data_IF_185717188436
#
_entry.id   IF_185717188436
#
_cell.length_a   1.000
_cell.length_b   1.000
_cell.length_c   1.000
_cell.angle_alpha   90.00
_cell.angle_beta   90.00
_cell.angle_gamma   90.00
#
_symmetry.space_group_name_H-M   'P 1'
#
loop_
_entity.id
_entity.type
_entity.pdbx_description
1 polymer ?
#
# COMPACT_ATOMS: atom_id res chain seq x y z
N UNK A 1 -1.37 8.41 25.98
CA UNK A 1 -1.75 6.40 25.72
C UNK A 1 -1.28 5.73 24.58
N UNK A 2 -0.70 3.98 25.03
CA UNK A 2 0.39 3.74 24.16
C UNK A 2 -0.49 3.50 23.45
N UNK A 3 -0.25 3.65 21.49
CA UNK A 3 -0.67 3.49 20.34
C UNK A 3 -0.71 1.89 20.66
N UNK A 4 -2.08 1.30 20.28
CA UNK A 4 -2.31 -0.24 20.06
C UNK A 4 -1.24 -0.85 19.34
N UNK A 5 -0.21 -2.01 19.11
CA UNK A 5 0.57 -2.24 18.52
C UNK A 5 -0.16 -3.53 17.58
N UNK A 6 0.29 -3.13 15.87
CA UNK A 6 -0.32 -4.11 15.55
C UNK A 6 -0.08 -5.59 15.71
N UNK A 7 -1.16 -5.97 15.93
CA UNK A 7 -1.56 -8.25 16.00
C UNK A 7 -1.14 -8.72 14.43
N UNK A 8 0.29 -8.77 14.12
CA UNK A 8 0.44 -9.72 13.05
C UNK A 8 0.36 -11.25 13.14
N UNK A 9 -0.08 -11.96 12.21
CA UNK A 9 -0.05 -13.21 12.37
C UNK A 9 0.15 -13.86 10.93
N UNK A 10 1.32 -14.55 10.43
CA UNK A 10 1.36 -15.52 9.45
C UNK A 10 1.46 -16.62 9.38
N UNK A 11 0.50 -17.33 8.52
CA UNK A 11 0.00 -18.79 8.54
C UNK A 11 0.52 -19.35 7.35
N UNK A 12 0.97 -20.33 6.70
CA UNK A 12 0.64 -21.18 5.72
C UNK A 12 0.78 -19.48 4.07
N UNK A 13 1.59 -18.48 4.49
CA UNK A 13 1.54 -17.55 3.42
C UNK A 13 0.24 -16.85 3.29
N UNK A 14 -0.51 -16.30 4.80
CA UNK A 14 -1.65 -15.59 4.99
C UNK A 14 -1.24 -15.13 6.00
N UNK A 15 -0.99 -13.69 5.65
CA UNK A 15 -0.32 -12.38 6.82
C UNK A 15 -2.14 -12.08 7.08
N UNK A 16 -2.09 -11.56 8.33
CA UNK A 16 -3.26 -10.95 8.84
C UNK A 16 -2.77 -10.04 10.21
N UNK A 17 -3.20 -9.02 9.48
CA UNK A 17 -3.29 -7.93 10.72
C UNK A 17 -4.29 -7.32 11.01
N UNK A 18 -4.44 -7.01 12.92
CA UNK A 18 -5.54 -5.52 12.76
C UNK A 18 -4.58 -4.52 12.99
N UNK A 19 -4.97 -3.26 12.97
CA UNK A 19 -4.36 -2.02 12.40
C UNK A 19 -4.55 -1.59 14.23
N UNK A 20 -3.92 -0.61 14.42
CA UNK A 20 -4.25 0.36 15.82
C UNK A 20 -4.96 1.43 15.32
N UNK A 21 -5.56 2.17 16.03
CA UNK A 21 -6.36 3.65 15.41
C UNK A 21 -5.15 4.62 15.46
N UNK A 22 -5.82 6.09 14.88
CA UNK A 22 -5.35 6.98 14.39
C UNK A 22 -3.52 6.95 13.87
N UNK A 23 -3.54 6.44 12.87
CA UNK A 23 -2.36 5.61 12.06
C UNK A 23 -2.93 6.06 10.79
N UNK A 24 -1.59 6.51 9.68
CA UNK A 24 -1.60 7.12 8.71
C UNK A 24 -0.21 7.08 7.91
N UNK A 25 -0.10 7.37 6.94
CA UNK A 25 0.77 7.58 5.96
C UNK A 25 0.62 9.04 5.21
N UNK A 26 1.04 10.36 5.34
CA UNK A 26 0.46 11.19 4.54
C UNK A 26 1.59 12.62 4.69
N UNK A 27 1.82 13.48 4.03
CA UNK A 27 2.67 14.22 4.08
C UNK A 27 2.04 15.68 3.25
N UNK A 28 1.76 16.74 4.00
CA UNK A 28 1.66 18.11 4.10
C UNK A 28 0.79 18.53 2.66
N UNK A 29 0.88 18.16 1.61
CA UNK A 29 -0.61 18.56 0.91
C UNK A 29 -1.69 18.29 1.30
N UNK A 30 -1.99 19.54 0.85
CA UNK A 30 -4.13 20.23 0.75
C UNK A 30 -3.88 19.76 2.58
N UNK A 31 -3.98 19.33 3.45
CA UNK A 31 -4.06 19.14 4.78
C UNK A 31 -3.04 19.71 5.98
N UNK A 32 -1.89 19.77 5.35
CA UNK A 32 -0.98 20.67 6.11
C UNK A 32 -0.38 19.95 7.00
N UNK A 33 -0.48 18.67 7.79
CA UNK A 33 -0.06 18.04 8.54
C UNK A 33 0.84 16.83 7.77
N UNK A 34 1.51 16.39 8.78
CA UNK A 34 2.18 15.16 8.28
C UNK A 34 2.22 14.05 9.70
N UNK A 35 1.66 12.88 8.57
CA UNK A 35 1.65 11.50 9.62
C UNK A 35 2.83 10.65 8.71
N UNK A 36 3.47 9.65 9.74
CA UNK A 36 4.13 8.41 9.43
C UNK A 36 4.56 7.30 10.17
N UNK A 37 3.10 7.19 11.16
CA UNK A 37 2.78 5.83 11.89
C UNK A 37 1.92 5.13 11.36
N UNK A 38 1.55 4.78 9.58
CA UNK A 38 1.34 3.23 9.41
C UNK A 38 1.58 2.36 9.44
N UNK A 39 1.03 1.19 9.83
CA UNK A 39 1.85 -0.07 10.09
C UNK A 39 2.40 -0.71 8.50
N UNK A 40 3.41 -1.33 8.82
CA UNK A 40 4.48 -1.32 7.47
C UNK A 40 5.54 -2.78 7.89
N UNK A 41 5.00 -3.66 7.42
CA UNK A 41 5.38 -4.96 7.46
C UNK A 41 6.44 -5.22 5.86
N UNK A 42 7.64 -4.76 6.31
CA UNK A 42 8.43 -5.25 4.51
C UNK A 42 10.17 -6.17 5.14
N UNK A 43 10.32 -6.25 3.75
CA UNK A 43 11.83 -6.71 3.61
C UNK A 43 12.53 -5.75 2.72
N UNK A 44 14.05 -5.85 2.42
CA UNK A 44 14.47 -4.90 1.88
C UNK A 44 14.69 -5.63 0.46
N UNK A 45 14.96 -4.97 -0.62
CA UNK A 45 15.01 -4.96 -1.91
C UNK A 45 16.09 -4.27 -2.68
N UNK A 46 16.40 -5.02 -3.54
CA UNK A 46 17.83 -3.92 -4.17
C UNK A 46 17.79 -4.07 -6.00
N UNK A 47 17.56 -3.11 -6.38
CA UNK A 47 16.91 -3.23 -7.64
C UNK A 47 15.29 -2.83 -8.30
N UNK A 48 15.26 -3.86 -9.31
CA UNK A 48 14.46 -3.75 -10.21
C UNK A 48 13.18 -4.95 -9.37
N UNK A 49 11.99 -4.05 -9.31
CA UNK A 49 11.43 -5.61 -8.73
C UNK A 49 9.79 -5.37 -9.03
N UNK A 50 8.76 -6.55 -9.00
CA UNK A 50 7.51 -6.56 -9.21
C UNK A 50 6.99 -7.41 -7.61
N UNK A 51 6.18 -6.40 -6.81
CA UNK A 51 5.45 -7.32 -5.77
C UNK A 51 4.03 -6.87 -6.30
N UNK A 52 3.34 -7.92 -5.36
CA UNK A 52 1.75 -8.77 -5.74
C UNK A 52 1.39 -9.03 -4.50
N UNK A 53 0.40 -9.08 -4.12
CA UNK A 53 -0.84 -8.89 -2.78
C UNK A 53 -1.93 -9.09 -3.71
N UNK A 54 -2.79 -10.27 -2.83
CA UNK A 54 -4.03 -9.84 -3.04
C UNK A 54 -4.93 -9.20 -1.34
N UNK A 55 -5.70 -8.47 -1.34
CA UNK A 55 -6.11 -8.03 0.21
C UNK A 55 -7.68 -7.79 0.29
N UNK A 56 -7.80 -8.21 1.16
CA UNK A 56 -9.02 -8.44 2.00
C UNK A 56 -9.19 -7.61 3.27
N UNK A 57 -10.15 -6.47 3.37
CA UNK A 57 -10.28 -5.61 4.39
C UNK A 57 -11.69 -5.50 4.97
N UNK A 58 -11.65 -5.46 6.32
CA UNK A 58 -12.95 -5.39 7.14
C UNK A 58 -13.06 -3.60 7.00
N UNK A 59 -13.27 -2.79 5.77
CA UNK A 59 -13.48 -1.28 5.81
C UNK A 59 -14.55 -0.86 6.73
N UNK A 60 -14.48 -0.44 7.44
CA UNK A 60 -15.52 0.26 7.96
C UNK A 60 -15.38 1.59 8.51
N UNK A 61 -14.29 2.33 8.62
CA UNK A 61 -14.28 3.81 9.39
C UNK A 61 -13.83 4.82 8.03
N UNK A 62 -13.65 5.91 8.27
CA UNK A 62 -13.00 6.84 6.73
C UNK A 62 -12.22 6.99 6.83
N UNK A 63 -11.00 6.61 5.53
CA UNK A 63 -10.36 6.22 5.25
C UNK A 63 -8.96 5.03 5.61
N UNK A 64 -10.03 4.25 6.62
CA UNK A 64 -9.49 2.47 6.55
C UNK A 64 -8.61 2.49 4.96
N UNK A 65 -7.65 1.78 5.30
CA UNK A 65 -6.61 1.85 4.62
C UNK A 65 -5.80 0.47 4.57
N UNK A 66 -5.38 -0.03 3.31
CA UNK A 66 -4.75 -1.44 3.12
C UNK A 66 -3.98 -1.58 1.66
N UNK A 67 -2.90 -2.30 1.60
CA UNK A 67 -2.05 -2.41 0.56
C UNK A 67 -0.66 -2.78 0.19
N UNK A 68 -0.03 -2.31 -0.61
CA UNK A 68 1.81 -1.83 -0.50
C UNK A 68 2.38 -0.74 -0.16
N UNK A 69 3.17 -0.78 0.15
CA UNK A 69 4.18 0.40 0.24
C UNK A 69 5.59 -0.21 -0.43
N UNK A 70 6.29 1.03 -0.95
CA UNK A 70 7.56 0.85 -0.82
C UNK A 70 8.13 2.49 -0.90
N UNK A 71 9.22 2.13 0.16
CA UNK A 71 9.99 2.86 0.90
C UNK A 71 11.10 3.28 1.08
N UNK A 72 10.98 4.17 0.53
CA UNK A 72 13.33 4.77 1.19
C UNK A 72 13.60 5.51 2.56
N UNK A 73 12.47 6.15 3.03
CA UNK A 73 12.41 7.10 4.12
C UNK A 73 11.08 7.65 4.14
N UNK A 74 10.96 8.88 5.35
CA UNK A 74 9.97 9.25 5.83
C UNK A 74 9.59 10.32 4.92
N UNK A 75 10.28 10.67 3.71
CA UNK A 75 10.05 11.57 2.98
C UNK A 75 9.36 11.14 1.47
N UNK A 76 10.03 10.08 1.33
CA UNK A 76 10.21 9.44 -0.52
C UNK A 76 9.62 7.66 0.23
N UNK A 77 8.18 7.69 -0.39
CA UNK A 77 7.56 6.06 -0.41
C UNK A 77 6.54 6.43 -1.48
N UNK A 78 5.56 5.60 -1.91
CA UNK A 78 4.92 5.01 -2.17
C UNK A 78 4.08 4.10 -1.79
N UNK A 79 2.04 4.48 -1.52
CA UNK A 79 1.61 3.21 -0.71
C UNK A 79 0.65 3.40 -1.90
N UNK A 80 0.22 2.18 -2.27
CA UNK A 80 -1.16 1.52 -2.95
C UNK A 80 -1.96 1.10 -2.21
N UNK A 81 -3.39 0.94 -2.45
CA UNK A 81 -4.27 -0.32 -2.27
C UNK A 81 -5.95 0.21 -2.31
N UNK A 82 -6.48 -0.35 -1.06
CA UNK A 82 -7.87 0.27 -0.84
C UNK A 82 -7.08 1.43 0.38
N UNK A 83 -8.49 2.49 0.01
CA UNK A 83 -8.68 3.33 1.04
C UNK A 83 -10.11 3.72 0.77
N UNK A 84 -11.02 3.17 1.97
CA UNK A 84 -12.14 3.54 2.54
C UNK A 84 -12.65 4.97 2.30
N UNK A 85 -13.30 5.73 1.93
CA UNK A 85 -13.76 6.92 1.66
C UNK A 85 -15.60 7.28 1.41
N UNK A 86 -16.33 7.62 2.43
CA UNK A 86 -17.20 8.28 2.25
C UNK A 86 -18.85 6.68 1.83
N UNK A 87 -18.52 5.26 2.94
CA UNK A 87 -19.26 4.13 1.92
C UNK A 87 -18.48 3.44 1.18
N UNK A 88 -17.30 3.77 0.27
CA UNK A 88 -17.01 3.38 -1.03
C UNK A 88 -16.04 3.40 -0.91
N UNK A 89 -15.04 1.71 -1.34
CA UNK A 89 -13.67 1.79 -1.47
C UNK A 89 -13.08 2.40 -2.86
N UNK A 90 -12.13 3.06 -2.95
CA UNK A 90 -11.13 3.57 -3.24
C UNK A 90 -10.05 2.39 -3.92
N UNK A 91 -9.76 2.43 -5.15
CA UNK A 91 -8.30 1.95 -5.25
C UNK A 91 -7.29 3.43 -5.36
N UNK A 92 -6.45 3.45 -4.52
CA UNK A 92 -5.46 4.81 -4.12
C UNK A 92 -4.45 4.11 -4.58
N UNK A 93 -3.44 5.27 -4.81
CA UNK A 93 -2.26 5.16 -4.72
C UNK A 93 -1.42 7.07 -4.52
N UNK A 94 -0.34 6.74 -3.37
CA UNK A 94 0.10 7.94 -2.87
C UNK A 94 1.16 7.74 -3.00
N UNK A 95 1.69 8.74 -4.14
CA UNK A 95 3.18 8.73 -4.25
C UNK A 95 3.94 10.07 -3.26
N UNK A 96 4.18 9.76 -2.64
CA UNK A 96 5.54 11.31 -1.90
C UNK A 96 6.96 11.34 -2.07
N UNK A 97 7.26 12.32 -2.57
CA UNK A 97 8.30 13.23 -2.63
C UNK A 97 8.45 14.36 -2.29
N UNK A 98 8.71 14.53 -1.11
CA UNK A 98 8.35 15.54 0.35
C UNK A 98 7.04 16.03 0.60
N UNK A 99 6.57 16.32 -0.30
CA UNK A 99 4.92 16.09 -0.37
C UNK A 99 4.29 14.37 -1.46
N UNK A 100 2.57 14.60 -0.64
CA UNK A 100 2.21 13.67 -1.39
C UNK A 100 1.29 13.77 -2.11
N UNK A 101 1.24 12.97 -3.50
CA UNK A 101 0.75 13.04 -4.39
C UNK A 101 -0.70 11.89 -4.87
N UNK A 102 -1.86 12.22 -4.78
CA UNK A 102 -2.83 11.34 -4.12
C UNK A 102 -3.32 11.29 -5.69
N UNK A 103 -4.00 10.06 -5.92
CA UNK A 103 -4.98 9.74 -6.92
C UNK A 103 -5.94 8.31 -6.19
N UNK A 104 -7.30 8.15 -6.64
CA UNK A 104 -8.16 7.49 -6.59
C UNK A 104 -8.96 6.61 -7.93
N UNK A 105 -9.75 5.95 -7.74
CA UNK A 105 -10.20 5.21 -8.73
C UNK A 105 -11.39 4.31 -8.02
N UNK A 106 -13.08 5.19 -8.38
CA UNK A 106 -13.87 4.64 -7.08
C UNK A 106 -14.44 2.81 -7.42
N UNK A 107 -14.75 1.96 -6.66
CA UNK A 107 -14.54 1.20 -6.71
C UNK A 107 -16.36 1.12 -6.42
N UNK A 108 -17.61 1.14 -6.91
CA UNK A 108 -18.55 1.09 -5.89
C UNK A 108 -19.38 0.56 -5.89
N UNK A 109 -18.66 -0.64 -6.42
CA UNK A 109 -19.59 -2.30 -5.83
C UNK A 109 -18.79 -2.59 -4.59
N UNK A 110 -17.98 -2.26 -3.76
CA UNK A 110 -17.59 -2.50 -2.94
C UNK A 110 -16.62 -3.96 -2.49
N UNK A 111 -15.91 -4.74 -3.93
CA UNK A 111 -15.44 -5.71 -3.92
C UNK A 111 -14.81 -6.18 -2.60
N UNK A 112 -15.14 -7.58 -2.45
CA UNK A 112 -14.54 -8.18 -1.52
C UNK A 112 -12.88 -8.13 -1.07
N UNK A 113 -12.60 -8.37 -2.57
CA UNK A 113 -10.73 -8.72 -2.32
C UNK A 113 -10.45 -7.87 -3.40
N UNK A 114 -8.93 -7.25 -3.64
CA UNK A 114 -8.91 -6.72 -4.73
C UNK A 114 -7.16 -7.23 -4.90
N UNK A 115 -6.60 -7.63 -5.59
CA UNK A 115 -5.31 -7.72 -6.27
C UNK A 115 -4.68 -6.47 -6.61
N UNK A 116 -3.25 -6.52 -5.92
CA UNK A 116 -2.53 -5.24 -6.42
C UNK A 116 -0.96 -5.76 -7.42
N UNK A 117 -0.81 -4.99 -7.91
CA UNK A 117 0.89 -5.02 -8.51
C UNK A 117 1.51 -3.56 -8.66
N UNK A 118 2.57 -3.97 -7.80
CA UNK A 118 3.80 -2.71 -7.87
C UNK A 118 4.88 -3.20 -8.52
N UNK A 119 5.03 -2.78 -9.51
CA UNK A 119 6.66 -2.53 -10.36
C UNK A 119 7.88 -1.49 -10.04
N UNK A 120 9.01 -1.53 -9.87
CA UNK A 120 9.89 -1.14 -10.02
C UNK A 120 10.36 -0.92 -11.00
N UNK A 121 10.83 0.05 -11.82
CA UNK A 121 11.69 0.07 -12.60
C UNK A 121 12.63 0.76 -12.58
N UNK A 122 13.90 1.17 -12.56
CA UNK A 122 15.22 1.90 -12.90
C UNK A 122 14.97 2.81 -11.99
N UNK A 123 14.39 4.42 -12.52
CA UNK A 123 14.03 5.45 -11.14
C UNK A 123 12.37 5.29 -11.12
N UNK A 124 11.55 4.86 -11.18
CA UNK A 124 9.98 4.76 -11.56
C UNK A 124 9.82 3.34 -11.17
N UNK A 125 8.00 4.35 -10.51
CA UNK A 125 6.63 2.92 -10.50
C UNK A 125 5.71 2.86 -10.91
N UNK A 126 4.88 1.48 -11.19
CA UNK A 126 4.14 1.11 -11.67
C UNK A 126 3.38 0.25 -11.02
N UNK A 127 2.27 1.05 -10.81
CA UNK A 127 0.68 0.87 -9.73
C UNK A 127 -0.10 0.30 -10.58
N UNK A 128 -0.42 -0.81 -10.59
CA UNK A 128 -1.83 -1.69 -11.04
C UNK A 128 -2.49 -2.32 -10.19
N UNK A 129 -3.98 -2.62 -10.48
CA UNK A 129 -4.82 -2.78 -9.53
C UNK A 129 -5.95 -3.90 -10.39
N UNK A 130 -5.93 -5.05 -10.09
CA UNK A 130 -7.29 -6.60 -10.59
C UNK A 130 -8.44 -6.56 -9.53
N UNK A 131 -9.49 -6.85 -9.77
CA UNK A 131 -10.57 -7.59 -9.34
C UNK A 131 -10.32 -8.82 -9.59
N UNK A 132 -10.29 -9.61 -10.60
CA UNK A 132 -10.15 -11.12 -10.96
C UNK A 132 -8.90 -11.27 -10.97
N UNK A 133 -7.76 -10.93 -10.74
CA UNK A 133 -6.75 -11.51 -10.31
C UNK A 133 -5.82 -11.73 -11.37
N UNK A 134 -6.69 -11.44 -12.79
CA UNK A 134 -5.94 -11.73 -14.06
C UNK A 134 -5.98 -10.82 -14.83
N UNK A 135 -7.04 -9.93 -14.95
CA UNK A 135 -7.00 -8.48 -15.60
C UNK A 135 -6.57 -7.28 -14.79
N UNK A 136 -4.93 -6.75 -15.04
CA UNK A 136 -4.80 -5.64 -14.27
C UNK A 136 -5.08 -4.22 -15.14
N UNK A 137 -5.41 -3.29 -14.34
CA UNK A 137 -5.94 -2.01 -14.95
C UNK A 137 -4.62 -1.10 -13.82
N UNK A 138 -4.21 0.04 -15.06
CA UNK A 138 -3.33 0.85 -14.36
C UNK A 138 -3.49 2.01 -13.62
N UNK A 139 -3.28 1.83 -12.30
CA UNK A 139 -3.49 3.18 -11.63
C UNK A 139 -2.59 4.19 -11.16
N UNK A 140 -1.34 4.43 -11.16
CA UNK A 140 -0.16 5.19 -11.17
C UNK A 140 0.85 4.60 -12.31
N UNK A 141 1.40 5.59 -13.01
CA UNK A 141 3.02 5.40 -12.62
C UNK A 141 3.68 7.16 -12.74
N UNK A 142 4.74 6.73 -12.26
CA UNK A 142 5.76 7.83 -11.76
C UNK A 142 6.91 7.64 -11.18
N UNK A 143 7.33 9.11 -11.35
CA UNK A 143 9.14 8.90 -10.79
C UNK A 143 8.96 8.74 -9.13
N UNK A 144 10.05 7.83 -8.43
CA UNK A 144 10.00 7.56 -7.04
C UNK A 144 11.32 8.39 -6.35
N UNK A 145 12.50 7.70 -6.65
CA UNK A 145 13.65 8.15 -6.58
C UNK A 145 15.11 7.30 -7.18
N UNK A 146 16.49 7.38 -7.38
CA UNK A 146 17.15 6.77 -7.69
C UNK A 146 18.15 6.42 -6.90
N UNK A 147 17.79 6.19 -5.67
CA UNK A 147 18.32 4.98 -4.70
C UNK A 147 18.05 3.46 -5.09
N UNK A 148 18.46 2.40 -5.01
CA UNK A 148 18.66 1.62 -5.56
C UNK A 148 18.16 -0.09 -4.55
N UNK A 149 18.04 0.44 -3.32
CA UNK A 149 17.77 -0.35 -2.38
C UNK A 149 16.85 0.49 -1.70
N UNK A 150 15.32 -0.56 -1.42
CA UNK A 150 13.91 -0.07 -0.89
C UNK A 150 13.61 -0.52 -0.12
N UNK A 151 12.57 -0.49 0.93
CA UNK A 151 11.60 -1.11 1.87
C UNK A 151 10.39 -1.53 0.71
N UNK A 152 10.04 -2.83 0.96
CA UNK A 152 8.94 -3.19 0.32
C UNK A 152 8.21 -4.37 1.11
N UNK A 153 6.61 -4.10 1.02
CA UNK A 153 6.21 -4.91 2.11
C UNK A 153 4.51 -4.28 1.64
N UNK A 154 3.72 -4.59 3.04
CA UNK A 154 2.39 -4.58 3.77
C UNK A 154 2.63 -3.55 4.04
N UNK A 155 1.38 -2.51 3.53
CA UNK A 155 1.02 -1.61 4.81
C UNK A 155 -0.76 -1.58 4.86
N UNK A 156 -0.75 -1.16 5.96
CA UNK A 156 -2.61 -0.39 6.59
C UNK A 156 -2.33 0.43 7.91
N UNK A 157 -3.62 1.11 7.80
CA UNK A 157 -3.51 2.14 8.63
C UNK A 157 -5.20 2.52 8.97
N UNK A 158 -5.67 3.19 10.15
CA UNK A 158 -6.70 3.26 10.34
C UNK A 158 -6.53 5.05 11.25
N UNK A 159 -7.05 6.10 9.99
CA UNK A 159 -6.62 7.60 10.19
C UNK A 159 -7.55 7.53 11.15
N UNK A 160 -8.98 7.29 11.27
CA UNK A 160 -10.30 8.21 11.65
C UNK A 160 -10.94 6.99 12.74
N UNK A 161 -10.74 5.58 12.37
CA UNK A 161 -11.36 4.04 13.16
C UNK A 161 -10.46 4.29 14.04
N UNK A 162 -10.60 3.36 14.92
CA UNK A 162 -10.34 2.68 16.22
C UNK A 162 -9.78 1.40 15.74
N UNK A 163 -9.47 0.83 14.38
CA UNK A 163 -8.97 -0.34 13.78
C UNK A 163 -9.55 -1.20 13.35
N UNK A 164 -9.06 -1.86 12.25
CA UNK A 164 -9.75 -2.89 11.46
C UNK A 164 -9.05 -4.75 10.87
N UNK A 165 -9.56 -5.56 10.67
CA UNK A 165 -9.01 -6.35 9.92
C UNK A 165 -8.57 -6.65 8.36
N UNK A 166 -7.14 -6.92 8.23
CA UNK A 166 -7.27 -7.14 6.94
C UNK A 166 -6.50 -8.50 6.91
N UNK A 167 -6.47 -9.57 5.88
CA UNK A 167 -5.78 -10.29 5.13
C UNK A 167 -5.49 -9.95 4.22
N UNK A 168 -4.05 -10.47 4.32
CA UNK A 168 -3.03 -10.50 3.12
C UNK A 168 -2.57 -11.78 2.66
N UNK A 169 -3.10 -12.09 1.35
CA UNK A 169 -2.85 -13.28 0.62
C UNK A 169 -2.35 -13.45 -0.50
N UNK A 170 -1.08 -14.40 -0.91
CA UNK A 170 -0.82 -13.85 -1.78
C UNK A 170 0.33 -13.38 -1.58
N UNK A 171 1.21 -12.60 -0.99
CA UNK A 171 2.42 -11.37 -1.16
C UNK A 171 3.31 -12.34 -1.59
N UNK A 172 3.99 -11.80 -2.57
CA UNK A 172 5.13 -11.79 -3.23
C UNK A 172 5.82 -10.63 -3.45
N UNK A 173 7.21 -10.28 -3.41
CA UNK A 173 8.22 -9.80 -3.94
C UNK A 173 9.35 -9.82 -4.34
N UNK A 174 9.52 -10.18 -6.14
CA UNK A 174 10.40 -11.03 -6.49
C UNK A 174 11.30 -9.71 -7.26
N UNK A 175 12.41 -10.06 -7.00
CA UNK A 175 13.98 -8.65 -7.88
C UNK A 175 13.49 -9.21 -9.37
N UNK A 176 13.23 -8.42 -10.54
CA UNK A 176 13.09 -8.96 -11.95
C UNK A 176 14.31 -9.51 -12.49
N UNK A 177 14.33 -10.54 -13.17
CA UNK A 177 15.30 -11.13 -13.81
C UNK A 177 15.75 -9.94 -15.09
N UNK A 178 17.06 -9.61 -15.06
CA UNK A 178 17.40 -8.93 -16.65
C UNK A 178 16.82 -9.67 -17.69
N UNK A 179 16.67 -9.65 -18.73
CA UNK A 179 16.16 -10.10 -19.72
C UNK A 179 17.65 -10.07 -20.31
N UNK A 180 18.57 -10.59 -20.17
CA UNK A 180 20.10 -10.34 -20.97
C UNK A 180 19.53 -10.83 -22.48
N UNK A 181 19.51 -9.53 -23.10
CA UNK A 181 19.38 -9.61 -24.50
C UNK A 181 20.87 -9.53 -25.25
#
# INVERSE_FOLDING_TARGET
MVQPTPVWSDQDGVIQVTTGAKTDFWRVTHYGFIRDNGHFYYQNITGDFTAQVKITGEYQALYDQAGLMVRLDEKTWVKCGIEFVDGVQQASAVVTREYSDWSVVSLPENPESIWLRLKRSGETVEVEYSLDGERYSLLRLGYLTTANELQVGLMCASPDGDGFSVVFEEFRALVNQEMKL
#
